data_IF_355530153274
#
_entry.id   IF_355530153274
#
_cell.length_a   1.000
_cell.length_b   1.000
_cell.length_c   1.000
_cell.angle_alpha   90.00
_cell.angle_beta   90.00
_cell.angle_gamma   90.00
#
_symmetry.space_group_name_H-M   'P 1'
#
loop_
_entity.id
_entity.type
_entity.pdbx_description
1 polymer ?
#
# COMPACT_ATOMS: atom_id res chain seq x y z
N UNK A 1 -5.69 7.58 0.17
CA UNK A 1 -6.80 7.18 1.31
C UNK A 1 -8.52 7.49 0.49
N UNK A 2 -9.28 5.95 0.75
CA UNK A 2 -10.59 6.43 -0.37
C UNK A 2 -11.94 6.51 0.75
N UNK A 3 -12.72 6.92 0.22
CA UNK A 3 -14.14 7.09 1.03
C UNK A 3 -14.72 5.60 0.95
N UNK A 4 -14.49 4.40 1.64
CA UNK A 4 -15.14 3.21 2.02
C UNK A 4 -15.91 3.40 3.07
N UNK A 5 -16.66 2.00 3.17
CA UNK A 5 -17.37 1.35 4.32
C UNK A 5 -16.60 1.08 5.17
N UNK A 6 -15.73 0.50 4.72
CA UNK A 6 -14.21 -0.35 5.61
C UNK A 6 -13.45 1.37 6.52
N UNK A 7 -12.75 2.16 5.84
CA UNK A 7 -12.61 3.55 6.94
C UNK A 7 -13.24 4.17 7.29
N UNK A 8 -14.57 3.99 6.69
CA UNK A 8 -15.54 5.05 7.66
C UNK A 8 -15.82 4.55 9.11
N UNK A 9 -16.19 3.04 8.97
CA UNK A 9 -16.42 2.40 10.33
C UNK A 9 -14.95 2.03 11.17
N UNK A 10 -14.35 1.53 10.54
CA UNK A 10 -12.98 1.34 11.22
C UNK A 10 -12.03 2.09 12.13
N UNK A 11 -12.02 3.36 11.43
CA UNK A 11 -11.47 4.95 11.09
C UNK A 11 -12.40 5.77 11.83
N UNK A 12 -13.27 5.95 12.39
CA UNK A 12 -14.41 7.48 12.15
C UNK A 12 -13.70 8.71 12.27
N UNK A 13 -12.86 8.79 13.87
CA UNK A 13 -12.12 10.37 13.85
C UNK A 13 -11.47 10.58 12.91
N UNK A 14 -10.60 9.78 12.09
CA UNK A 14 -9.74 10.26 10.88
C UNK A 14 -10.64 10.13 9.44
N UNK A 15 -11.79 9.80 9.93
CA UNK A 15 -12.56 9.85 8.21
C UNK A 15 -13.37 10.80 8.87
N UNK A 16 -13.78 11.63 10.06
CA UNK A 16 -14.36 12.92 10.33
C UNK A 16 -13.26 14.38 9.35
N UNK A 17 -12.03 13.43 9.83
CA UNK A 17 -11.30 14.58 9.72
C UNK A 17 -10.96 14.74 8.07
N UNK A 18 -10.74 14.13 7.25
CA UNK A 18 -10.37 13.78 6.47
C UNK A 18 -11.46 13.88 4.87
N UNK A 19 -12.59 13.46 5.23
CA UNK A 19 -13.77 12.66 4.57
C UNK A 19 -13.61 14.04 3.14
N UNK A 20 -13.52 15.24 3.12
CA UNK A 20 -13.42 15.89 1.95
C UNK A 20 -12.03 15.92 1.10
N UNK A 21 -11.48 15.45 1.61
CA UNK A 21 -9.89 14.51 0.65
C UNK A 21 -9.75 13.51 0.70
N UNK A 22 -10.74 12.52 1.04
CA UNK A 22 -10.67 11.01 0.27
C UNK A 22 -10.82 11.45 -1.44
N UNK A 23 -9.90 9.85 -1.53
CA UNK A 23 -10.68 9.62 -3.29
C UNK A 23 -11.39 8.70 -3.23
N UNK A 24 -12.67 8.85 -4.36
CA UNK A 24 -13.43 7.45 -4.51
C UNK A 24 -13.01 6.45 -4.13
N UNK A 25 -13.73 5.69 -4.57
CA UNK A 25 -13.32 3.79 -4.38
C UNK A 25 -12.98 3.94 -5.74
N UNK A 26 -12.89 4.42 -6.72
CA UNK A 26 -12.54 4.11 -7.91
C UNK A 26 -11.36 4.33 -8.29
N UNK A 27 -11.41 5.90 -7.87
CA UNK A 27 -9.61 6.44 -7.78
C UNK A 27 -8.76 5.64 -6.95
N UNK A 28 -9.67 4.83 -5.84
CA UNK A 28 -8.78 4.23 -4.62
C UNK A 28 -8.05 2.98 -5.19
N UNK A 29 -9.07 2.52 -5.84
CA UNK A 29 -8.64 1.09 -6.82
C UNK A 29 -7.94 0.92 -8.32
N UNK A 30 -7.78 2.37 -8.51
CA UNK A 30 -7.11 2.55 -10.36
C UNK A 30 -5.74 1.74 -9.90
N UNK A 31 -4.73 1.88 -9.40
CA UNK A 31 -3.16 1.82 -9.64
C UNK A 31 -2.92 0.61 -9.19
N UNK A 32 -3.92 -0.36 -8.16
CA UNK A 32 -4.64 -2.07 -8.20
C UNK A 32 -4.73 -2.35 -9.36
N UNK A 33 -5.86 -1.64 -10.06
CA UNK A 33 -6.24 -2.68 -11.31
C UNK A 33 -5.55 -2.45 -12.39
N UNK A 34 -4.76 -1.34 -12.31
CA UNK A 34 -3.83 -1.16 -13.48
C UNK A 34 -2.61 -1.87 -13.68
N UNK A 35 -2.17 -2.00 -12.59
CA UNK A 35 -1.14 -2.97 -12.12
C UNK A 35 -1.14 -4.30 -12.74
N UNK A 36 -2.72 -5.03 -12.24
CA UNK A 36 -3.08 -5.88 -12.67
C UNK A 36 -3.69 -6.31 -13.67
N UNK A 37 -3.61 -5.44 -14.54
CA UNK A 37 -4.21 -5.11 -15.77
C UNK A 37 -3.35 -4.96 -17.28
N UNK A 38 -2.18 -4.23 -17.16
CA UNK A 38 -1.07 -3.34 -17.76
C UNK A 38 0.15 -4.34 -18.25
N UNK A 39 0.35 -4.66 -19.23
CA UNK A 39 1.30 -5.40 -19.57
C UNK A 39 2.94 -4.52 -18.98
N UNK A 40 3.00 -3.11 -19.21
CA UNK A 40 4.45 -2.61 -18.93
C UNK A 40 4.60 -2.62 -17.05
N UNK A 41 3.03 -2.75 -16.67
CA UNK A 41 3.20 -2.97 -15.02
C UNK A 41 4.12 -4.67 -14.98
N UNK A 42 3.96 -5.63 -15.60
CA UNK A 42 4.22 -7.11 -15.51
C UNK A 42 5.88 -7.05 -15.73
N UNK A 43 6.06 -5.81 -16.59
CA UNK A 43 7.90 -5.56 -16.41
C UNK A 43 8.72 -4.97 -15.44
N UNK A 44 8.03 -4.93 -14.21
CA UNK A 44 8.48 -4.08 -13.16
C UNK A 44 8.19 -4.59 -12.12
N UNK A 45 9.07 -5.31 -10.92
CA UNK A 45 9.48 -5.90 -10.04
C UNK A 45 10.00 -5.17 -8.43
N UNK A 46 9.56 -5.52 -7.62
CA UNK A 46 9.89 -4.55 -5.92
C UNK A 46 9.65 -3.40 -6.07
N UNK A 47 8.47 -2.63 -6.81
CA UNK A 47 8.70 -1.47 -6.67
C UNK A 47 7.20 -0.85 -5.72
N UNK A 48 7.17 0.25 -4.98
CA UNK A 48 6.37 0.79 -4.28
C UNK A 48 5.63 1.58 -5.05
N UNK A 49 4.04 1.57 -5.22
CA UNK A 49 3.50 2.17 -6.55
C UNK A 49 2.26 3.06 -6.10
N UNK A 50 2.30 4.02 -6.20
CA UNK A 50 1.13 4.88 -6.04
C UNK A 50 0.22 6.08 -7.31
N UNK A 51 -0.32 6.11 -7.93
CA UNK A 51 -1.01 6.57 -9.14
C UNK A 51 -0.40 6.41 -10.08
N UNK A 52 -0.16 5.01 -10.10
CA UNK A 52 0.75 4.36 -11.66
C UNK A 52 2.34 4.75 -11.62
N UNK A 53 2.77 5.54 -11.12
CA UNK A 53 3.78 5.50 -10.61
C UNK A 53 4.53 4.87 -9.21
N UNK A 54 6.06 4.41 -9.87
CA UNK A 54 6.73 4.02 -8.32
C UNK A 54 7.13 5.29 -7.80
N UNK A 55 6.59 5.02 -6.03
CA UNK A 55 7.05 5.47 -5.17
C UNK A 55 8.25 4.96 -4.33
N UNK A 56 8.80 5.91 -3.71
CA UNK A 56 9.50 5.71 -2.47
C UNK A 56 8.95 5.17 -1.12
N UNK A 57 9.59 3.67 -0.54
CA UNK A 57 8.84 2.57 0.16
C UNK A 57 9.39 3.39 1.93
N UNK A 58 10.23 3.76 1.82
CA UNK A 58 10.79 4.23 3.27
C UNK A 58 10.98 6.18 3.04
N UNK A 59 9.73 7.05 3.32
CA UNK A 59 9.68 8.14 3.44
C UNK A 59 10.51 9.35 4.60
N UNK A 60 10.79 8.20 5.66
CA UNK A 60 11.46 8.75 6.77
C UNK A 60 13.04 8.10 6.98
N UNK A 61 13.99 8.75 7.09
CA UNK A 61 15.03 8.66 7.57
C UNK A 61 15.88 7.15 8.68
N UNK A 62 15.96 6.28 8.42
CA UNK A 62 15.56 5.25 9.25
C UNK A 62 14.86 4.26 9.39
N UNK A 63 13.55 4.64 8.10
CA UNK A 63 12.24 3.45 8.27
C UNK A 63 12.79 2.70 7.62
N UNK A 64 12.97 2.17 6.24
CA UNK A 64 13.16 1.35 5.29
C UNK A 64 13.50 -0.07 5.75
N UNK A 65 13.96 -0.51 7.15
CA UNK A 65 14.51 -1.59 7.34
C UNK A 65 15.83 -1.52 6.89
N UNK A 66 16.81 -3.29 7.43
CA UNK A 66 17.88 -3.89 6.09
C UNK A 66 17.29 -4.96 5.95
N UNK A 67 18.47 -5.45 5.10
CA UNK A 67 17.85 -6.94 4.47
C UNK A 67 18.31 -7.85 5.56
N UNK A 68 18.84 -8.29 6.63
CA UNK A 68 18.32 -8.94 7.74
C UNK A 68 17.54 -9.01 8.10
N UNK A 69 16.88 -7.81 8.63
CA UNK A 69 15.21 -7.53 9.35
C UNK A 69 14.61 -8.18 8.16
N UNK A 70 14.36 -8.00 6.67
CA UNK A 70 13.42 -8.71 6.06
C UNK A 70 13.47 -9.90 5.92
N UNK A 71 14.70 -10.60 6.29
CA UNK A 71 15.04 -12.00 5.95
C UNK A 71 14.57 -12.80 7.44
N UNK A 72 14.98 -12.41 8.05
CA UNK A 72 14.16 -12.48 9.30
C UNK A 72 12.68 -12.41 9.81
N UNK A 73 12.02 -11.29 9.38
CA UNK A 73 10.41 -11.12 9.44
C UNK A 73 9.77 -12.32 8.21
N UNK A 74 10.54 -12.88 6.95
CA UNK A 74 10.21 -14.35 6.18
C UNK A 74 9.94 -15.06 6.90
N UNK A 75 11.05 -15.61 7.55
CA UNK A 75 11.96 -16.64 7.96
C UNK A 75 10.48 -16.85 9.66
N UNK A 76 10.28 -15.99 10.43
CA UNK A 76 9.02 -15.54 11.29
C UNK A 76 8.06 -16.12 11.22
N UNK A 77 7.81 -15.37 9.76
CA UNK A 77 6.13 -15.76 9.13
C UNK A 77 6.03 -16.88 8.79
N UNK A 78 6.79 -17.20 8.09
CA UNK A 78 7.23 -19.00 7.17
C UNK A 78 6.96 -19.96 8.61
N UNK A 79 7.25 -19.62 10.06
CA UNK A 79 7.58 -20.67 11.32
C UNK A 79 6.47 -20.24 11.81
N UNK A 80 5.55 -19.19 11.60
CA UNK A 80 3.91 -19.65 12.40
C UNK A 80 3.13 -19.62 11.05
N UNK A 81 3.11 -19.57 10.43
CA UNK A 81 2.04 -20.17 9.37
C UNK A 81 2.05 -21.52 9.10
N UNK A 82 3.07 -22.31 9.52
CA UNK A 82 2.90 -23.96 9.55
C UNK A 82 2.50 -24.49 11.13
#
# INVERSE_FOLDING_TARGET
WADTPGVRGSLPGFYRLTRKVLRTPEQGADTIVWLAAADEAGEVSGKFWLDREPHLSAILPGTAGTQTQRERLVEELARRAA
#
